data_IF_754414501338
#
_entry.id   IF_754414501338
#
_cell.length_a   1.000
_cell.length_b   1.000
_cell.length_c   1.000
_cell.angle_alpha   90.00
_cell.angle_beta   90.00
_cell.angle_gamma   90.00
#
_symmetry.space_group_name_H-M   'P 1'
#
loop_
_entity.id
_entity.type
_entity.pdbx_description
1 polymer ?
#
# COMPACT_ATOMS: atom_id res chain seq x y z
N UNK A 1 -6.92 9.81 -11.37
CA UNK A 1 -7.06 8.55 -9.79
C UNK A 1 -6.54 7.69 -9.87
N UNK A 2 -5.43 7.52 -8.91
CA UNK A 2 -5.08 6.17 -8.80
C UNK A 2 -5.72 5.28 -8.25
N UNK A 3 -4.81 3.86 -8.87
CA UNK A 3 -5.90 2.75 -8.32
C UNK A 3 -5.31 2.05 -7.55
N UNK A 4 -6.09 1.19 -6.74
CA UNK A 4 -5.16 0.30 -5.73
C UNK A 4 -4.72 -0.81 -6.53
N UNK A 5 -5.11 -0.98 -8.09
CA UNK A 5 -3.92 -1.84 -8.76
C UNK A 5 -2.82 -1.03 -9.16
N UNK A 6 -2.95 0.31 -9.61
CA UNK A 6 -1.52 0.95 -10.06
C UNK A 6 -0.74 1.21 -8.63
N UNK A 7 -1.03 1.34 -7.52
CA UNK A 7 -0.37 1.51 -6.49
C UNK A 7 0.60 -0.41 -6.37
N UNK A 8 -0.31 -0.59 -5.85
CA UNK A 8 0.49 -2.41 -5.88
C UNK A 8 1.67 -2.68 -6.98
N UNK A 9 1.11 -2.29 -8.45
CA UNK A 9 1.90 -2.61 -9.44
C UNK A 9 3.24 -1.62 -9.23
N UNK A 10 2.82 -0.62 -8.79
CA UNK A 10 4.26 0.60 -8.33
C UNK A 10 4.82 0.30 -7.50
N UNK A 11 4.43 -0.39 -6.16
CA UNK A 11 4.81 -0.33 -5.18
C UNK A 11 5.87 -1.56 -4.59
N UNK A 12 5.08 -2.21 -5.88
CA UNK A 12 5.33 -3.99 -5.61
C UNK A 12 5.23 -4.75 -4.77
N UNK A 13 3.78 -4.36 -4.42
CA UNK A 13 2.94 -5.38 -3.20
C UNK A 13 1.82 -5.48 -3.75
N UNK A 14 1.21 -6.82 -3.00
CA UNK A 14 -0.04 -7.33 -3.44
C UNK A 14 -0.96 -6.38 -3.08
N UNK A 15 -1.96 -6.12 -4.28
CA UNK A 15 -2.90 -5.42 -3.86
C UNK A 15 -3.91 -5.42 -2.42
N UNK A 16 -4.38 -6.58 -2.40
CA UNK A 16 -5.06 -6.93 -0.78
C UNK A 16 -3.79 -6.31 0.47
N UNK A 17 -2.33 -6.47 0.23
CA UNK A 17 -1.54 -5.35 1.03
C UNK A 17 -1.83 -4.27 1.42
N UNK A 18 -1.79 -3.32 -0.03
CA UNK A 18 -2.21 -2.07 0.31
C UNK A 18 -3.85 -1.67 0.28
N UNK A 19 -4.45 -2.07 0.09
CA UNK A 19 -5.89 -2.09 0.48
C UNK A 19 -5.62 -2.40 2.14
N UNK A 20 -5.46 -3.23 2.59
CA UNK A 20 -5.50 -3.11 3.96
C UNK A 20 -4.60 -2.30 4.70
N UNK A 21 -3.39 -1.94 3.98
CA UNK A 21 -2.57 -1.10 4.37
C UNK A 21 -3.33 0.04 4.54
N UNK A 22 -3.70 0.34 3.53
CA UNK A 22 -4.77 2.21 3.51
C UNK A 22 -6.17 2.30 3.70
N UNK A 23 -7.04 1.15 4.26
CA UNK A 23 -8.04 1.04 4.38
C UNK A 23 -7.65 0.58 6.71
N UNK A 24 -6.48 1.01 6.63
CA UNK A 24 -5.80 0.98 8.59
C UNK A 24 -6.06 -0.58 8.62
N UNK A 25 -5.75 -1.62 8.28
CA UNK A 25 -6.54 -2.81 8.80
C UNK A 25 -4.88 -3.18 10.25
N UNK A 26 -5.98 -2.81 11.81
CA UNK A 26 -5.23 -2.73 12.70
C UNK A 26 -4.13 -4.40 13.02
N UNK A 27 -4.81 -5.42 12.07
CA UNK A 27 -3.98 -6.94 12.20
C UNK A 27 -2.83 -6.89 11.54
N UNK A 28 -2.57 -6.41 10.17
CA UNK A 28 -1.47 -5.63 9.47
C UNK A 28 -0.18 -5.16 9.75
N UNK A 29 0.45 -6.29 10.08
CA UNK A 29 1.93 -6.11 10.78
C UNK A 29 2.78 -6.00 9.27
N UNK A 30 2.99 -4.56 9.15
CA UNK A 30 3.97 -4.56 7.89
C UNK A 30 5.42 -3.46 8.31
N UNK A 31 6.62 -3.95 8.18
CA UNK A 31 7.45 -3.42 8.60
C UNK A 31 7.25 -1.48 7.66
N UNK A 32 7.86 -0.41 8.78
CA UNK A 32 7.85 0.68 8.03
C UNK A 32 8.33 1.11 7.10
N UNK A 33 9.25 0.30 6.58
CA UNK A 33 9.81 0.74 5.35
C UNK A 33 8.40 0.25 3.87
N UNK A 34 7.67 -0.89 4.04
CA UNK A 34 6.56 -1.10 3.51
C UNK A 34 5.39 -0.31 3.30
N UNK A 35 5.12 0.31 4.57
CA UNK A 35 4.16 1.24 4.69
C UNK A 35 4.69 2.32 4.10
N UNK A 36 5.78 3.41 4.28
CA UNK A 36 6.01 4.18 3.67
C UNK A 36 6.48 4.12 2.28
N UNK A 37 6.59 3.45 1.77
CA UNK A 37 6.43 2.91 0.18
C UNK A 37 5.24 3.23 -0.23
N UNK A 38 4.54 2.13 0.12
CA UNK A 38 2.81 2.24 -0.38
C UNK A 38 2.04 3.68 -0.43
N UNK A 39 2.41 3.98 1.07
CA UNK A 39 2.09 5.66 1.26
C UNK A 39 2.65 6.62 0.30
N UNK A 40 4.25 6.71 -0.34
CA UNK A 40 4.81 7.77 -1.46
C UNK A 40 4.06 7.40 -2.37
N UNK A 41 3.66 5.89 -2.78
CA UNK A 41 3.32 5.69 -4.20
C UNK A 41 1.95 5.91 -4.02
N UNK A 42 0.85 5.91 -3.21
CA UNK A 42 -0.26 6.69 -3.00
C UNK A 42 -0.77 8.28 -3.31
N UNK A 43 0.16 9.07 -2.79
CA UNK A 43 0.56 10.23 -3.25
C UNK A 43 0.74 10.74 -4.32
N UNK A 44 1.28 10.22 -5.21
CA UNK A 44 1.80 10.26 -6.66
C UNK A 44 0.46 9.99 -7.75
#
# INVERSE_FOLDING_TARGET
MVTMKEIAQKSGFSQATVSRLLNGDPTLSVKEETRRRIIEVSEQ
#
